data_IF_716095224595
#
_entry.id   IF_716095224595
#
_cell.length_a   1.000
_cell.length_b   1.000
_cell.length_c   1.000
_cell.angle_alpha   90.00
_cell.angle_beta   90.00
_cell.angle_gamma   90.00
#
_symmetry.space_group_name_H-M   'P 1'
#
loop_
_entity.id
_entity.type
_entity.pdbx_description
1 polymer ?
#
# COMPACT_ATOMS: atom_id res chain seq x y z
N UNK A 1 7.80 18.24 -19.02
CA UNK A 1 7.69 17.71 -17.90
C UNK A 1 7.00 18.70 -16.85
N UNK A 2 5.19 18.22 -16.14
CA UNK A 2 5.28 19.61 -15.17
C UNK A 2 5.70 19.29 -14.09
N UNK A 3 6.49 20.23 -13.27
CA UNK A 3 6.64 20.38 -11.84
C UNK A 3 6.52 18.79 -10.82
N UNK A 4 4.98 18.60 -10.81
CA UNK A 4 4.26 17.48 -10.01
C UNK A 4 4.93 16.42 -10.47
N UNK A 5 4.97 15.83 -11.69
CA UNK A 5 5.63 14.90 -11.84
C UNK A 5 7.08 14.43 -11.38
N UNK A 6 7.86 15.23 -10.78
CA UNK A 6 9.16 15.18 -10.49
C UNK A 6 8.78 15.01 -8.86
N UNK A 7 7.65 15.58 -8.09
CA UNK A 7 7.13 15.70 -7.10
C UNK A 7 6.71 14.26 -6.59
N UNK A 8 6.20 13.68 -7.47
CA UNK A 8 5.78 12.60 -7.05
C UNK A 8 6.75 11.21 -7.30
N UNK A 9 7.74 11.50 -8.11
CA UNK A 9 8.74 9.89 -8.11
C UNK A 9 9.68 10.87 -7.29
N UNK A 10 9.80 12.24 -6.94
CA UNK A 10 10.62 11.91 -5.50
C UNK A 10 10.25 11.38 -4.04
N UNK A 11 8.63 11.81 -4.25
CA UNK A 11 8.11 10.60 -2.83
C UNK A 11 8.88 8.93 -3.04
N UNK A 12 8.62 8.54 -4.45
CA UNK A 12 8.82 7.06 -3.95
C UNK A 12 10.10 6.68 -3.95
N UNK A 13 11.44 7.70 -3.89
CA UNK A 13 12.49 7.48 -3.69
C UNK A 13 12.58 7.39 -1.94
N UNK A 14 11.64 8.41 -1.31
CA UNK A 14 11.61 8.77 0.43
C UNK A 14 11.35 7.77 0.75
N UNK A 15 10.27 6.99 0.24
CA UNK A 15 9.43 5.43 0.68
C UNK A 15 10.38 5.03 1.16
N UNK A 16 11.66 4.43 0.91
CA UNK A 16 12.37 3.55 1.50
C UNK A 16 12.78 4.48 3.16
N UNK A 17 13.49 5.30 2.72
CA UNK A 17 13.92 6.14 4.06
C UNK A 17 12.85 6.82 5.00
N UNK A 18 11.17 6.82 4.81
CA UNK A 18 10.22 6.41 6.09
C UNK A 18 10.46 5.52 6.88
N UNK A 19 10.54 4.05 5.36
CA UNK A 19 9.85 3.01 6.21
C UNK A 19 11.05 2.56 7.33
N UNK A 20 12.37 2.67 6.51
CA UNK A 20 13.14 2.18 7.37
C UNK A 20 13.81 2.17 9.13
N UNK A 21 13.28 3.68 9.73
CA UNK A 21 13.35 3.94 10.75
C UNK A 21 11.93 3.58 11.51
N UNK A 22 11.49 3.53 10.68
CA UNK A 22 10.18 2.92 11.42
C UNK A 22 10.01 1.56 12.15
N UNK A 23 10.76 0.45 11.24
CA UNK A 23 11.12 -0.40 11.07
C UNK A 23 11.68 -1.01 12.38
N UNK A 24 13.26 -0.09 12.23
CA UNK A 24 13.91 -0.01 13.16
C UNK A 24 13.59 0.26 14.57
N UNK A 25 12.54 1.27 15.05
CA UNK A 25 12.06 1.52 15.79
C UNK A 25 11.33 0.47 16.38
N UNK A 26 10.23 0.15 15.14
CA UNK A 26 9.80 -1.23 15.86
C UNK A 26 10.47 -2.31 16.65
N UNK A 27 11.74 -2.55 16.10
CA UNK A 27 12.44 -3.62 16.37
C UNK A 27 13.46 -3.33 17.67
N UNK A 28 13.38 -2.22 17.73
CA UNK A 28 13.46 -1.35 19.20
C UNK A 28 12.36 -1.88 19.98
N UNK A 29 11.24 -0.96 19.94
CA UNK A 29 10.40 -1.39 20.82
C UNK A 29 10.06 -2.69 21.11
N UNK A 30 9.96 -3.90 20.54
CA UNK A 30 9.62 -5.00 20.17
C UNK A 30 10.94 -5.82 21.48
N UNK A 31 11.89 -5.00 21.90
CA UNK A 31 12.80 -5.53 22.98
C UNK A 31 12.23 -4.93 24.25
N UNK A 32 11.53 -3.89 24.53
CA UNK A 32 10.44 -3.49 25.60
C UNK A 32 9.36 -3.70 25.80
N UNK A 33 8.62 -4.17 24.80
CA UNK A 33 7.16 -4.17 25.01
C UNK A 33 6.50 -5.74 24.76
N UNK A 34 5.98 -6.75 24.84
CA UNK A 34 4.82 -7.56 23.98
C UNK A 34 4.02 -7.29 23.16
N UNK A 35 3.83 -6.37 23.17
CA UNK A 35 2.47 -6.11 21.86
C UNK A 35 3.68 -5.68 20.61
N UNK A 36 4.61 -4.73 20.51
CA UNK A 36 6.00 -4.79 19.93
C UNK A 36 6.15 -5.39 19.25
N UNK A 37 6.87 -6.30 19.93
CA UNK A 37 7.65 -7.71 19.69
C UNK A 37 6.25 -8.70 19.19
N UNK A 38 5.07 -8.79 19.12
CA UNK A 38 4.15 -9.66 18.64
C UNK A 38 3.53 -8.95 17.31
N UNK A 39 3.42 -7.74 17.32
CA UNK A 39 3.45 -6.92 15.68
C UNK A 39 4.98 -7.30 15.06
N UNK A 40 6.46 -7.42 15.84
CA UNK A 40 7.32 -7.66 15.17
C UNK A 40 7.17 -9.25 14.65
N UNK A 41 7.38 -10.12 15.02
CA UNK A 41 7.01 -11.37 15.46
C UNK A 41 5.64 -11.95 13.86
N UNK A 42 4.90 -10.83 14.07
CA UNK A 42 4.01 -11.35 12.88
C UNK A 42 4.45 -10.80 11.39
N UNK A 43 5.08 -9.55 11.37
CA UNK A 43 5.75 -9.00 10.33
C UNK A 43 6.80 -9.88 9.48
N UNK A 44 7.70 -10.61 10.85
CA UNK A 44 8.63 -11.30 9.74
C UNK A 44 8.33 -12.81 9.59
N UNK A 45 7.16 -12.87 9.79
CA UNK A 45 6.42 -14.62 9.79
C UNK A 45 5.43 -13.90 8.42
N UNK A 46 5.08 -13.19 7.94
CA UNK A 46 4.17 -12.55 7.06
C UNK A 46 4.82 -13.46 5.32
N UNK A 47 4.09 -13.31 4.82
CA UNK A 47 5.07 -14.57 3.16
C UNK A 47 5.01 -13.34 2.65
N UNK A 48 5.91 -13.62 1.56
CA UNK A 48 6.98 -12.35 0.90
C UNK A 48 5.66 -11.71 -0.16
N UNK A 49 4.88 -12.08 -0.30
CA UNK A 49 3.52 -11.77 -0.75
C UNK A 49 2.23 -11.08 0.03
N UNK A 50 2.69 -10.84 1.32
CA UNK A 50 2.17 -9.89 1.97
C UNK A 50 3.00 -8.57 1.88
N UNK A 51 4.54 -8.98 1.85
CA UNK A 51 5.21 -7.73 2.51
C UNK A 51 5.18 -6.80 0.58
N UNK A 52 5.05 -7.89 -0.31
CA UNK A 52 5.35 -7.20 -1.78
C UNK A 52 3.84 -6.35 -1.47
N UNK A 53 2.66 -7.32 -1.32
CA UNK A 53 1.12 -6.03 -1.04
C UNK A 53 1.06 -5.06 -0.52
N UNK A 54 1.79 -4.87 0.82
CA UNK A 54 1.97 -3.79 2.04
C UNK A 54 3.01 -2.79 1.65
N UNK A 55 3.63 -3.02 0.71
CA UNK A 55 4.66 -2.26 -0.06
C UNK A 55 4.00 -1.26 -1.25
N UNK A 56 3.29 -2.24 -2.37
CA UNK A 56 2.38 -1.54 -3.44
C UNK A 56 1.64 -0.72 -2.84
N UNK A 57 0.74 -0.43 -1.88
CA UNK A 57 -0.17 0.09 -0.78
C UNK A 57 0.63 0.90 -0.70
N UNK A 58 1.60 0.94 0.21
CA UNK A 58 2.71 2.26 0.54
C UNK A 58 3.06 3.37 -0.54
N UNK A 59 3.39 2.25 -1.97
CA UNK A 59 3.91 3.25 -3.10
C UNK A 59 2.99 3.99 -3.75
N UNK A 60 1.73 3.61 -3.39
CA UNK A 60 0.49 4.17 -3.92
C UNK A 60 0.18 5.08 -2.97
N UNK A 61 0.45 5.07 -1.92
CA UNK A 61 -0.21 6.00 -0.47
C UNK A 61 0.84 7.27 -0.64
N UNK A 62 1.99 6.90 -1.01
CA UNK A 62 3.09 8.00 -1.36
C UNK A 62 2.40 8.66 -2.67
N UNK A 63 2.43 8.20 -3.86
CA UNK A 63 1.73 9.03 -4.65
C UNK A 63 0.74 9.92 -4.59
N UNK A 64 -0.41 9.50 -3.82
CA UNK A 64 -1.51 9.85 -3.43
C UNK A 64 -1.31 11.31 -2.51
N UNK A 65 -0.60 11.02 -1.78
CA UNK A 65 -0.38 11.91 -0.51
C UNK A 65 0.49 13.42 -1.06
N UNK A 66 1.53 12.97 -1.98
CA UNK A 66 2.51 13.92 -2.82
C UNK A 66 1.49 14.81 -3.66
N UNK A 67 0.63 13.99 -4.18
CA UNK A 67 0.12 15.00 -5.08
C UNK A 67 -1.09 15.88 -4.68
N UNK A 68 -1.41 15.91 -3.05
CA UNK A 68 -2.32 16.27 -2.39
C UNK A 68 -2.27 18.22 -2.09
N UNK A 69 -0.92 18.64 -2.60
CA UNK A 69 -0.87 19.83 -2.19
C UNK A 69 -1.24 20.65 -3.00
N UNK A 70 -1.02 19.97 -4.34
CA UNK A 70 -1.19 20.83 -6.24
C UNK A 70 -2.66 20.89 -5.94
N UNK A 71 -3.06 19.17 -6.00
CA UNK A 71 -4.51 19.23 -5.75
C UNK A 71 -5.85 20.56 -5.43
N UNK A 72 -5.00 20.35 -3.88
CA UNK A 72 -5.73 21.25 -3.29
C UNK A 72 -5.77 22.68 -3.31
N UNK A 73 -5.08 22.58 -4.34
CA UNK A 73 -5.01 24.05 -4.72
C UNK A 73 -5.84 24.32 -5.86
N UNK A 74 -5.32 23.85 -7.05
CA UNK A 74 -6.57 23.28 -8.11
C UNK A 74 -7.72 22.48 -8.49
N UNK A 75 -7.95 21.62 -7.68
CA UNK A 75 -8.78 21.02 -7.48
C UNK A 75 -9.41 20.32 -6.31
N UNK A 76 -9.95 21.23 -5.22
CA UNK A 76 -9.97 21.58 -3.67
C UNK A 76 -10.75 19.70 -3.65
N UNK A 77 -11.74 19.40 -4.62
CA UNK A 77 -12.77 17.92 -3.99
C UNK A 77 -11.51 16.95 -4.43
N UNK A 78 -10.77 16.86 -5.59
CA UNK A 78 -9.76 15.92 -5.95
C UNK A 78 -8.41 16.13 -5.00
N UNK A 79 -7.99 16.79 -4.18
CA UNK A 79 -6.86 16.76 -3.42
C UNK A 79 -7.36 16.44 -2.09
N UNK A 80 -8.93 16.32 -1.04
CA UNK A 80 -9.54 15.82 -0.88
C UNK A 80 -9.08 14.42 -0.78
N UNK A 81 -9.88 14.03 -2.18
CA UNK A 81 -9.80 12.40 -2.08
C UNK A 81 -8.36 11.90 -2.34
N UNK A 82 -7.69 12.59 -2.56
CA UNK A 82 -6.59 11.69 -2.61
C UNK A 82 -5.80 11.94 -0.74
N UNK A 83 -6.12 13.15 -0.38
CA UNK A 83 -5.74 12.94 0.87
C UNK A 83 -6.30 11.46 2.03
N UNK A 84 -7.85 11.43 1.72
CA UNK A 84 -8.40 10.70 2.35
C UNK A 84 -7.80 8.65 1.84
N UNK A 85 -7.56 9.05 0.63
CA UNK A 85 -7.02 7.35 -0.49
C UNK A 85 -5.72 7.01 0.48
N UNK A 86 -4.66 8.25 -0.14
CA UNK A 86 -3.54 7.97 0.63
C UNK A 86 -3.53 7.65 2.22
N UNK A 87 -4.60 8.05 3.55
CA UNK A 87 -4.45 7.61 4.59
C UNK A 87 -5.09 6.06 4.64
N UNK A 88 -6.47 5.68 3.87
CA UNK A 88 -6.53 4.75 3.65
C UNK A 88 -5.55 3.76 2.91
N UNK A 89 -4.99 3.62 2.36
CA UNK A 89 -3.63 2.61 1.69
C UNK A 89 -2.77 2.21 2.62
N UNK A 90 -2.44 3.52 3.31
CA UNK A 90 -0.92 3.83 4.60
C UNK A 90 -2.14 2.70 5.85
N UNK A 91 -3.25 2.84 5.75
CA UNK A 91 -3.81 2.02 7.07
C UNK A 91 -4.20 0.58 6.85
N UNK A 92 -4.56 0.85 5.64
CA UNK A 92 -4.94 -0.82 4.73
C UNK A 92 -3.03 -1.55 4.70
N UNK A 93 -2.30 -1.16 4.26
CA UNK A 93 -0.80 -1.65 4.55
C UNK A 93 -0.25 -2.08 6.22
N UNK A 94 -0.44 -1.25 7.03
CA UNK A 94 -0.43 -1.56 8.41
C UNK A 94 -1.32 -2.80 9.12
N UNK A 95 -2.46 -2.50 8.76
CA UNK A 95 -3.46 -3.66 8.51
C UNK A 95 -2.93 -5.01 8.25
N UNK A 96 -2.33 -5.12 6.98
CA UNK A 96 -1.47 -6.58 6.86
C UNK A 96 -0.72 -7.38 7.84
N UNK A 97 -0.26 -6.57 8.95
CA UNK A 97 0.64 -7.18 9.70
C UNK A 97 -0.52 -7.43 10.90
N UNK A 98 -1.33 -6.55 11.21
CA UNK A 98 -1.74 -6.56 12.26
C UNK A 98 -3.30 -7.46 12.33
N UNK A 99 -4.32 -7.39 11.35
CA UNK A 99 -5.26 -8.47 11.16
C UNK A 99 -5.52 -9.36 10.19
N UNK A 100 -6.32 -10.52 10.29
CA UNK A 100 -5.84 -11.66 9.07
C UNK A 100 -7.11 -10.60 7.97
N UNK A 101 -8.30 -9.98 8.35
CA UNK A 101 -9.16 -9.14 7.48
C UNK A 101 -8.67 -8.24 6.72
N UNK A 102 -7.48 -8.00 6.40
CA UNK A 102 -7.09 -6.88 5.88
C UNK A 102 -7.14 -6.51 4.42
N UNK A 103 -7.25 -8.03 3.56
CA UNK A 103 -7.34 -8.29 2.59
C UNK A 103 -8.41 -7.89 1.51
N UNK A 104 -9.85 -8.17 2.46
CA UNK A 104 -10.84 -7.18 1.78
C UNK A 104 -10.76 -5.37 1.59
N UNK A 105 -10.57 -5.08 2.47
CA UNK A 105 -10.37 -3.35 2.58
C UNK A 105 -9.54 -3.20 1.79
N UNK A 106 -8.30 -3.99 1.74
CA UNK A 106 -7.16 -3.42 0.57
C UNK A 106 -7.64 -3.34 -0.72
N UNK A 107 -8.34 -4.86 -1.18
CA UNK A 107 -8.34 -5.25 -2.59
C UNK A 107 -9.45 -3.83 -2.97
N UNK A 108 -10.35 -3.92 -2.36
CA UNK A 108 -11.60 -2.70 -2.74
C UNK A 108 -10.92 -1.40 -2.91
N UNK A 109 -10.05 -1.07 -2.11
CA UNK A 109 -9.69 0.45 -2.14
C UNK A 109 -8.63 0.42 -3.71
N UNK A 110 -7.87 -0.77 -3.50
CA UNK A 110 -7.13 -0.88 -4.86
C UNK A 110 -7.52 -0.85 -6.23
N UNK A 111 -8.98 -1.84 -6.26
CA UNK A 111 -9.74 -2.11 -7.08
C UNK A 111 -10.49 -0.33 -7.48
N UNK A 112 -11.17 0.21 -6.22
CA UNK A 112 -11.89 1.59 -6.31
C UNK A 112 -11.14 2.55 -7.16
N UNK A 113 -9.82 2.56 -7.05
CA UNK A 113 -8.41 3.28 -7.52
C UNK A 113 -8.61 3.53 -9.05
N UNK A 114 -8.28 2.04 -9.22
CA UNK A 114 -8.54 1.38 -10.62
C UNK A 114 -9.57 2.47 -11.82
N UNK A 115 -10.74 1.71 -11.23
CA UNK A 115 -12.06 2.04 -11.56
C UNK A 115 -12.55 3.71 -11.66
N UNK A 116 -11.98 4.54 -10.92
CA UNK A 116 -12.41 6.02 -10.65
C UNK A 116 -11.39 6.26 -11.75
N UNK A 117 -10.21 6.03 -11.68
CA UNK A 117 -9.17 6.51 -12.73
C UNK A 117 -9.45 5.98 -14.08
N UNK A 118 -9.81 5.02 -14.51
CA UNK A 118 -10.66 4.62 -15.55
C UNK A 118 -11.59 5.31 -16.06
N UNK A 119 -12.77 5.53 -15.25
CA UNK A 119 -14.11 6.94 -15.07
C UNK A 119 -13.25 8.23 -15.59
N UNK A 120 -12.58 8.53 -14.96
CA UNK A 120 -11.97 9.69 -15.27
C UNK A 120 -11.29 10.27 -16.70
N UNK A 121 -10.25 9.27 -17.42
CA UNK A 121 -10.27 8.84 -18.81
C UNK A 121 -11.55 9.12 -19.50
N UNK A 122 -12.14 7.91 -19.19
CA UNK A 122 -13.41 7.86 -20.22
C UNK A 122 -14.85 9.36 -20.30
N UNK A 123 -14.40 10.02 -18.79
CA UNK A 123 -14.97 11.02 -18.89
C UNK A 123 -14.75 12.66 -19.49
N UNK A 124 -13.14 11.92 -20.06
CA UNK A 124 -12.39 13.30 -20.36
C UNK A 124 -12.14 14.42 -19.69
N UNK A 125 -12.00 14.06 -18.11
CA UNK A 125 -11.88 14.88 -17.23
C UNK A 125 -10.54 15.08 -17.25
N UNK A 126 -9.76 14.13 -17.04
CA UNK A 126 -8.18 13.98 -17.21
C UNK A 126 -7.44 13.41 -18.41
N UNK A 127 -6.28 13.93 -18.77
CA UNK A 127 -5.81 12.77 -20.02
C UNK A 127 -4.49 11.83 -19.29
N UNK A 128 -4.48 10.25 -20.05
CA UNK A 128 -3.64 9.41 -19.94
C UNK A 128 -2.37 10.43 -19.94
N UNK A 129 -1.72 10.16 -18.07
CA UNK A 129 -0.45 10.41 -18.25
C UNK A 129 0.68 9.39 -17.73
N UNK A 130 1.58 9.52 -17.43
CA UNK A 130 2.75 8.51 -16.80
C UNK A 130 2.72 8.51 -15.31
N UNK A 131 2.26 9.28 -14.79
CA UNK A 131 2.26 9.16 -13.12
C UNK A 131 0.86 8.38 -12.72
N UNK A 132 -0.35 8.83 -13.76
CA UNK A 132 -1.79 8.07 -13.50
C UNK A 132 -1.71 6.48 -13.67
N UNK A 133 -1.09 6.30 -15.18
CA UNK A 133 -1.05 5.26 -15.73
C UNK A 133 0.12 4.23 -14.77
N UNK A 134 1.86 4.70 -14.24
CA UNK A 134 2.24 3.62 -13.26
C UNK A 134 1.43 3.83 -11.88
N UNK A 135 0.89 4.65 -11.36
CA UNK A 135 0.29 4.38 -10.28
C UNK A 135 -0.53 3.27 -10.38
N UNK A 136 -1.55 2.98 -11.11
CA UNK A 136 -2.89 2.16 -11.84
C UNK A 136 -1.95 1.12 -12.10
N UNK A 137 -0.64 0.46 -12.61
CA UNK A 137 -0.15 -0.34 -12.33
C UNK A 137 0.67 -0.54 -11.21
N UNK A 138 0.98 -0.20 -10.49
CA UNK A 138 1.34 -0.09 -9.08
C UNK A 138 0.05 -0.91 -8.14
N UNK A 139 -0.99 -0.54 -8.66
CA UNK A 139 -2.28 -0.92 -7.89
C UNK A 139 -2.80 -2.18 -8.39
N UNK A 140 -2.66 -2.47 -9.87
CA UNK A 140 -3.07 -3.92 -10.29
C UNK A 140 -2.25 -4.92 -9.97
N UNK A 141 -0.75 -4.44 -9.79
CA UNK A 141 0.30 -5.15 -9.16
C UNK A 141 0.29 -5.72 -7.89
N UNK A 142 -0.29 -4.71 -6.94
CA UNK A 142 -0.70 -4.88 -5.92
C UNK A 142 -1.92 -5.63 -5.77
N UNK A 143 -3.31 -5.49 -6.18
CA UNK A 143 -3.98 -6.80 -6.94
C UNK A 143 -3.84 -7.91 -6.38
N UNK A 144 -2.89 -8.35 -7.62
CA UNK A 144 -2.31 -9.57 -7.60
C UNK A 144 -1.33 -10.18 -6.14
N UNK A 145 -0.62 -9.02 -6.29
CA UNK A 145 -0.12 -9.43 -4.92
C UNK A 145 -0.77 -9.96 -3.31
N UNK A 146 -1.66 -9.43 -3.46
CA UNK A 146 -2.69 -9.66 -2.30
C UNK A 146 -3.22 -11.14 -2.35
N UNK A 147 -4.14 -10.99 -3.75
CA UNK A 147 -4.54 -12.39 -4.28
C UNK A 147 -3.69 -13.75 -4.35
N UNK A 148 -2.30 -13.45 -4.23
CA UNK A 148 -1.15 -14.47 -4.17
C UNK A 148 -1.08 -14.81 -3.40
N UNK A 149 -1.52 -14.21 -2.18
CA UNK A 149 -1.01 -14.11 -0.82
C UNK A 149 -2.58 -14.98 0.07
N UNK A 150 -3.76 -15.23 -0.26
CA UNK A 150 -4.20 -16.41 -0.16
C UNK A 150 -4.23 -17.86 -0.55
N UNK A 151 -3.18 -18.07 -1.65
CA UNK A 151 -2.60 -19.11 -1.86
C UNK A 151 -1.57 -19.99 -0.97
N UNK A 152 -1.45 -19.32 -0.28
CA UNK A 152 0.01 -19.57 -0.10
C UNK A 152 -0.26 -19.74 2.24
N UNK A 153 -1.29 -19.53 2.50
CA UNK A 153 -1.33 -19.56 4.27
C UNK A 153 -2.00 -21.48 3.87
N UNK A 154 -2.75 -21.56 2.97
CA UNK A 154 -3.06 -23.40 3.39
C UNK A 154 -1.85 -23.81 3.16
N UNK A 155 -0.70 -23.80 2.16
CA UNK A 155 0.73 -24.45 2.12
C UNK A 155 1.54 -24.68 3.48
N UNK A 156 1.09 -23.82 4.07
CA UNK A 156 2.19 -23.71 5.26
C UNK A 156 1.72 -23.92 6.45
N UNK A 157 0.25 -24.34 6.43
CA UNK A 157 -0.24 -24.84 7.58
C UNK A 157 -0.40 -26.61 7.29
N UNK A 158 -0.36 -26.85 6.19
CA UNK A 158 -0.02 -28.22 5.73
C UNK A 158 0.97 -28.88 5.78
N UNK A 159 1.85 -27.85 5.71
CA UNK A 159 3.38 -28.56 6.00
C UNK A 159 3.77 -28.71 7.52
N UNK A 160 3.23 -27.58 8.11
CA UNK A 160 3.95 -27.85 10.06
C UNK A 160 2.48 -28.84 10.69
N UNK A 161 1.55 -29.34 9.84
CA UNK A 161 0.80 -30.75 10.13
C UNK A 161 1.88 -31.44 10.05
N UNK A 162 2.56 -31.85 8.72
CA UNK A 162 3.11 -32.95 8.28
C UNK A 162 4.45 -33.46 9.29
N UNK A 163 4.86 -32.04 9.70
CA UNK A 163 6.13 -32.30 10.95
C UNK A 163 6.07 -32.52 11.67
N UNK A 164 4.90 -32.55 12.24
CA UNK A 164 4.08 -32.97 14.06
C UNK A 164 3.43 -34.39 14.05
N UNK A 165 3.65 -35.16 12.84
CA UNK A 165 3.17 -36.97 12.76
C UNK A 165 4.76 -37.51 12.87
#
# INVERSE_FOLDING_TARGET
MSGDHTIALMGLLFLPMAVIPVLFTLQRLAARSDRAAGMWLRMASASAATHIGSLLLLASADIHLTLVPVHLVEQPITGVLFLIDGIALVAAAIAAFVTPHWRVPALALLVANVLVYALYLVAGWEGADVIGVGTKLLEVAGVVAILGSYRVAPLAAARSRAWAR
#
